data_IF_224549319526
#
_entry.id   IF_224549319526
#
_cell.length_a   1.000
_cell.length_b   1.000
_cell.length_c   1.000
_cell.angle_alpha   90.00
_cell.angle_beta   90.00
_cell.angle_gamma   90.00
#
_symmetry.space_group_name_H-M   'P 1'
#
loop_
_entity.id
_entity.type
_entity.pdbx_description
1 polymer ?
#
# COMPACT_ATOMS: atom_id res chain seq x y z
N UNK A 1 23.67 18.13 -15.65
CA UNK A 1 22.86 16.86 -14.59
C UNK A 1 21.46 17.54 -14.95
N UNK A 2 20.90 16.57 -15.52
CA UNK A 2 19.40 16.36 -15.92
C UNK A 2 18.67 16.18 -14.97
N UNK A 3 17.90 16.44 -13.59
CA UNK A 3 17.41 16.18 -12.63
C UNK A 3 16.17 15.09 -13.34
N UNK A 4 16.11 13.93 -12.36
CA UNK A 4 15.03 12.35 -12.13
C UNK A 4 14.11 12.79 -12.66
N UNK A 5 13.03 14.34 -12.38
CA UNK A 5 12.10 14.32 -12.73
C UNK A 5 12.21 15.01 -14.59
N UNK A 6 12.77 15.44 -15.17
CA UNK A 6 12.88 15.91 -16.64
C UNK A 6 13.06 14.93 -17.03
N UNK A 7 13.26 13.82 -17.03
CA UNK A 7 13.94 12.08 -18.33
C UNK A 7 12.43 11.18 -17.23
N UNK A 8 11.50 12.21 -16.81
CA UNK A 8 10.59 11.07 -16.74
C UNK A 8 9.52 10.48 -18.04
N UNK A 9 9.40 9.48 -18.34
CA UNK A 9 8.60 9.33 -19.31
C UNK A 9 7.51 9.20 -18.88
N UNK A 10 6.20 10.00 -19.18
CA UNK A 10 4.63 9.84 -18.62
C UNK A 10 4.05 10.96 -19.16
N UNK A 11 2.81 11.28 -18.95
CA UNK A 11 2.04 12.02 -19.10
C UNK A 11 1.67 13.16 -18.15
N UNK A 12 2.72 13.37 -16.96
CA UNK A 12 2.32 13.72 -15.68
C UNK A 12 2.66 15.28 -15.80
N UNK A 13 2.16 16.03 -15.21
CA UNK A 13 2.80 17.55 -15.52
C UNK A 13 3.30 17.49 -13.85
N UNK A 14 4.74 17.62 -14.05
CA UNK A 14 5.86 18.34 -12.49
C UNK A 14 5.58 20.31 -12.00
N UNK A 15 4.91 19.90 -11.44
CA UNK A 15 4.98 21.49 -10.45
C UNK A 15 5.68 21.86 -9.62
N UNK A 16 6.48 23.01 -9.60
CA UNK A 16 7.42 23.70 -8.58
C UNK A 16 8.63 22.73 -8.40
N UNK A 17 9.26 22.61 -9.56
CA UNK A 17 10.51 21.82 -9.36
C UNK A 17 10.65 20.66 -9.29
N UNK A 18 9.20 19.73 -9.31
CA UNK A 18 9.55 18.47 -8.98
C UNK A 18 8.68 17.73 -7.61
N UNK A 19 8.18 19.11 -6.74
CA UNK A 19 7.85 18.35 -5.70
C UNK A 19 6.46 18.70 -5.41
N UNK A 20 5.45 18.32 -6.34
CA UNK A 20 4.44 18.49 -6.83
C UNK A 20 4.11 17.47 -8.17
N UNK A 21 3.86 16.47 -7.86
CA UNK A 21 3.44 15.80 -8.90
C UNK A 21 1.56 15.73 -9.44
N UNK A 22 1.25 15.86 -10.57
CA UNK A 22 -0.08 16.27 -10.94
C UNK A 22 0.06 15.04 -11.93
N UNK A 23 -1.43 14.47 -11.99
CA UNK A 23 -1.21 13.41 -13.13
C UNK A 23 -2.30 14.25 -14.28
N UNK A 24 -2.60 13.43 -15.16
CA UNK A 24 -3.18 14.31 -16.73
C UNK A 24 -3.81 15.18 -16.62
N UNK A 25 -4.74 14.75 -15.18
CA UNK A 25 -5.94 15.39 -15.36
C UNK A 25 -6.08 17.07 -14.42
N UNK A 26 -5.18 17.57 -14.78
CA UNK A 26 -5.01 18.76 -13.86
C UNK A 26 -6.25 20.22 -14.77
N UNK A 27 -7.09 19.64 -15.56
CA UNK A 27 -8.06 20.23 -15.90
C UNK A 27 -9.17 20.20 -15.39
N UNK A 28 -9.25 19.03 -14.77
CA UNK A 28 -10.64 18.61 -13.95
C UNK A 28 -10.50 19.40 -12.22
N UNK A 29 -9.05 19.74 -12.02
CA UNK A 29 -9.11 20.24 -10.85
C UNK A 29 -9.16 21.50 -11.02
N UNK A 30 -8.83 22.36 -12.04
CA UNK A 30 -9.16 23.96 -12.48
C UNK A 30 -10.62 23.85 -12.52
N UNK A 31 -11.44 23.30 -13.38
CA UNK A 31 -12.80 23.17 -13.46
C UNK A 31 -13.61 23.13 -11.86
N UNK A 32 -13.30 21.91 -10.89
CA UNK A 32 -13.71 22.09 -9.84
C UNK A 32 -13.48 23.74 -8.81
N UNK A 33 -12.04 23.82 -8.81
CA UNK A 33 -11.83 25.26 -7.86
C UNK A 33 -13.06 26.06 -8.18
N UNK A 34 -13.02 26.35 -9.88
CA UNK A 34 -14.15 27.06 -10.69
C UNK A 34 -15.54 27.04 -9.90
N UNK A 35 -16.02 25.63 -9.77
CA UNK A 35 -17.25 25.15 -9.61
C UNK A 35 -17.53 25.71 -7.96
N UNK A 36 -16.37 25.54 -7.26
CA UNK A 36 -16.81 25.92 -5.66
C UNK A 36 -16.49 27.55 -5.51
N UNK A 37 -15.50 28.24 -6.58
CA UNK A 37 -15.75 29.24 -6.32
C UNK A 37 -16.70 30.70 -6.82
N UNK A 38 -17.53 30.10 -7.94
CA UNK A 38 -18.49 30.82 -8.91
C UNK A 38 -19.72 30.88 -7.45
N UNK A 39 -20.41 29.73 -7.39
CA UNK A 39 -21.38 30.31 -6.25
C UNK A 39 -21.08 30.74 -5.31
N UNK A 40 -19.75 30.63 -4.59
CA UNK A 40 -19.23 31.66 -3.36
C UNK A 40 -19.45 32.88 -3.48
N UNK A 41 -18.60 33.60 -5.09
CA UNK A 41 -18.80 34.60 -5.30
C UNK A 41 -20.02 35.15 -5.66
N UNK A 42 -21.11 34.60 -5.93
CA UNK A 42 -22.46 34.90 -6.53
C UNK A 42 -23.72 35.11 -5.21
N UNK A 43 -22.84 34.08 -4.14
CA UNK A 43 -23.79 34.18 -2.76
C UNK A 43 -22.93 35.96 -2.30
N UNK A 44 -21.56 35.70 -2.31
CA UNK A 44 -20.86 37.01 -1.79
C UNK A 44 -21.19 38.42 -2.13
N UNK A 45 -21.98 38.37 -3.25
CA UNK A 45 -21.89 39.48 -4.13
C UNK A 45 -23.78 39.77 -4.00
N UNK A 46 -24.23 38.90 -4.51
CA UNK A 46 -25.91 38.79 -5.07
C UNK A 46 -26.72 38.83 -3.56
N UNK A 47 -26.64 37.92 -2.30
CA UNK A 47 -27.10 37.40 -0.98
C UNK A 47 -27.07 37.97 0.22
N UNK A 48 -25.21 38.54 0.05
CA UNK A 48 -24.19 38.81 1.11
C UNK A 48 -25.09 40.51 1.73
N UNK A 49 -25.37 41.21 0.14
CA UNK A 49 -25.33 42.44 0.24
C UNK A 49 -26.30 42.99 0.74
N UNK A 50 -27.80 42.48 0.58
CA UNK A 50 -29.13 42.22 0.92
C UNK A 50 -28.96 41.78 2.29
N UNK A 51 -28.39 40.47 3.16
CA UNK A 51 -28.06 40.21 4.51
C UNK A 51 -27.65 40.83 4.99
N UNK A 52 -26.44 41.73 4.41
CA UNK A 52 -25.17 42.75 5.43
C UNK A 52 -25.98 43.49 5.63
N UNK A 53 -27.24 44.30 4.96
CA UNK A 53 -27.87 45.85 5.02
C UNK A 53 -28.97 45.32 5.79
N UNK A 54 -29.48 44.39 6.09
CA UNK A 54 -31.05 43.82 6.98
C UNK A 54 -30.12 43.74 8.51
N UNK A 55 -29.17 43.21 8.60
CA UNK A 55 -28.62 42.71 9.75
C UNK A 55 -27.66 43.33 10.83
N UNK A 56 -27.58 43.71 11.69
CA UNK A 56 -26.63 44.57 12.69
C UNK A 56 -25.34 44.44 11.80
N UNK A 57 -24.37 45.09 11.63
CA UNK A 57 -23.22 45.28 10.52
C UNK A 57 -21.97 44.59 11.18
N UNK A 58 -22.12 44.14 12.63
CA UNK A 58 -20.63 43.08 12.86
C UNK A 58 -21.15 41.41 12.49
N UNK A 59 -22.59 41.29 12.84
CA UNK A 59 -23.55 39.78 12.36
C UNK A 59 -23.80 39.67 10.96
N UNK A 60 -23.86 40.44 10.31
CA UNK A 60 -23.57 40.63 8.94
C UNK A 60 -22.33 39.94 8.29
N UNK A 61 -21.63 41.16 8.49
CA UNK A 61 -19.96 40.66 8.10
C UNK A 61 -19.44 39.27 8.43
N UNK A 62 -19.53 38.99 9.65
CA UNK A 62 -20.01 37.44 10.16
C UNK A 62 -20.23 36.20 9.17
N UNK A 63 -22.10 36.68 9.11
CA UNK A 63 -22.42 35.17 8.09
C UNK A 63 -21.65 35.49 7.01
N UNK A 64 -21.34 36.59 6.23
CA UNK A 64 -20.60 35.96 4.55
C UNK A 64 -19.13 36.05 4.83
N UNK A 65 -18.17 36.50 6.33
CA UNK A 65 -17.12 35.51 5.99
C UNK A 65 -16.45 34.31 6.46
N UNK A 66 -17.94 33.91 6.85
CA UNK A 66 -17.75 32.12 7.28
C UNK A 66 -17.95 31.54 5.98
N UNK A 67 -19.05 31.72 5.37
CA UNK A 67 -18.93 30.73 3.93
C UNK A 67 -17.63 31.02 2.90
N UNK A 68 -16.66 32.56 3.35
CA UNK A 68 -15.94 32.53 1.94
C UNK A 68 -14.36 31.85 2.65
N UNK A 69 -14.18 31.79 3.88
CA UNK A 69 -13.64 31.53 4.91
C UNK A 69 -13.59 29.75 4.70
N UNK A 70 -14.54 29.17 4.61
CA UNK A 70 -14.76 27.76 4.59
C UNK A 70 -14.43 27.58 2.98
N UNK A 71 -14.74 28.05 2.14
CA UNK A 71 -14.76 27.90 1.07
C UNK A 71 -13.32 27.92 0.07
N UNK A 72 -12.05 29.43 1.47
CA UNK A 72 -10.60 29.38 0.99
C UNK A 72 -10.22 27.67 1.92
N UNK A 73 -10.39 27.53 2.77
CA UNK A 73 -10.28 26.33 3.64
C UNK A 73 -10.47 24.90 2.65
N UNK A 74 -11.51 24.85 1.89
CA UNK A 74 -11.47 23.72 0.95
C UNK A 74 -11.17 23.64 0.00
N UNK A 75 -10.90 24.98 -0.52
CA UNK A 75 -10.00 25.53 -1.64
C UNK A 75 -8.30 24.67 -1.56
N UNK A 76 -7.88 25.14 0.14
CA UNK A 76 -6.57 24.59 0.72
C UNK A 76 -6.50 23.68 0.97
N UNK A 77 -7.66 22.58 1.62
CA UNK A 77 -7.77 20.97 1.51
C UNK A 77 -7.38 20.33 0.36
N UNK A 78 -8.70 21.34 -1.15
CA UNK A 78 -8.70 20.23 -2.34
C UNK A 78 -6.69 20.00 -2.65
N UNK A 79 -6.55 21.68 -2.66
CA UNK A 79 -4.58 21.51 -3.44
C UNK A 79 -4.34 20.60 -2.51
N UNK A 80 -4.14 20.54 -1.19
CA UNK A 80 -3.24 20.00 -0.09
C UNK A 80 -3.27 18.29 -0.55
N UNK A 81 -4.59 18.11 -0.92
CA UNK A 81 -5.31 16.49 -1.27
C UNK A 81 -4.73 16.33 -2.87
N UNK A 82 -4.64 17.30 -3.63
CA UNK A 82 -4.08 17.15 -4.80
C UNK A 82 -2.81 16.84 -5.13
N UNK A 83 -2.30 17.38 -4.18
CA UNK A 83 -0.26 17.64 -4.08
C UNK A 83 -0.18 16.62 -2.95
N UNK A 84 -0.76 15.71 -2.13
CA UNK A 84 -0.49 14.45 -0.93
C UNK A 84 -0.76 13.27 -1.41
N UNK A 85 -1.12 13.18 -2.88
CA UNK A 85 -1.24 11.99 -3.39
C UNK A 85 -0.79 11.14 -4.38
N UNK A 86 0.58 11.16 -4.68
CA UNK A 86 1.49 10.76 -5.04
C UNK A 86 1.19 8.72 -4.79
N UNK A 87 -0.28 8.78 -5.08
CA UNK A 87 -0.57 7.16 -4.46
C UNK A 87 0.82 6.30 -5.01
N UNK A 88 1.70 5.79 -3.93
CA UNK A 88 2.58 5.03 -4.03
C UNK A 88 3.39 4.96 -5.75
N UNK A 89 4.18 5.28 -6.04
CA UNK A 89 5.43 5.38 -6.95
C UNK A 89 6.47 4.17 -6.15
N UNK A 90 6.44 3.29 -6.35
CA UNK A 90 7.47 2.03 -6.39
C UNK A 90 9.46 2.98 -6.24
N UNK A 91 9.62 3.03 -4.98
CA UNK A 91 11.12 3.86 -5.73
C UNK A 91 11.70 2.55 -6.08
N UNK A 92 11.44 2.47 -7.44
CA UNK A 92 12.63 1.66 -8.49
C UNK A 92 13.32 3.08 -8.62
N UNK A 93 14.97 3.02 -7.75
CA UNK A 93 15.74 4.01 -7.99
C UNK A 93 16.23 4.13 -9.84
N UNK A 94 15.95 3.32 -10.56
CA UNK A 94 16.34 2.90 -11.97
C UNK A 94 15.23 3.40 -12.75
N UNK A 95 15.39 4.50 -13.54
CA UNK A 95 14.40 4.32 -14.75
C UNK A 95 14.65 3.20 -15.63
N UNK A 96 13.66 3.22 -16.67
CA UNK A 96 13.36 1.99 -17.20
C UNK A 96 14.50 2.38 -18.29
N UNK A 97 15.79 1.23 -18.48
CA UNK A 97 17.12 1.31 -19.56
C UNK A 97 15.95 1.25 -20.96
N UNK A 98 16.58 2.08 -21.84
CA UNK A 98 15.98 1.83 -22.97
C UNK A 98 17.24 0.40 -23.66
N UNK A 99 16.08 -0.62 -24.05
CA UNK A 99 16.30 -1.88 -24.75
C UNK A 99 17.46 -1.34 -25.74
N UNK A 100 18.81 -1.21 -25.58
CA UNK A 100 19.38 -1.29 -26.73
C UNK A 100 20.16 -2.96 -27.13
N UNK A 101 19.94 -3.36 -28.23
CA UNK A 101 20.40 -4.60 -28.82
C UNK A 101 21.89 -4.27 -29.23
N UNK A 102 22.62 -5.02 -27.91
CA UNK A 102 24.12 -5.42 -28.18
C UNK A 102 24.34 -6.61 -27.48
N UNK A 103 24.57 -7.55 -28.36
CA UNK A 103 25.57 -9.14 -27.91
C UNK A 103 26.35 -8.75 -27.68
N UNK A 104 27.23 -9.11 -26.64
CA UNK A 104 28.61 -9.76 -26.50
C UNK A 104 28.90 -9.76 -24.95
N UNK A 105 29.36 -11.42 -24.52
CA UNK A 105 29.94 -12.55 -24.01
C UNK A 105 30.95 -12.11 -22.16
N UNK A 106 30.97 -12.32 -21.72
CA UNK A 106 32.39 -13.16 -20.88
C UNK A 106 32.14 -13.36 -19.57
N UNK A 107 31.87 -14.63 -19.25
CA UNK A 107 32.56 -14.91 -17.70
C UNK A 107 32.43 -14.61 -16.54
N UNK A 108 32.37 -14.74 -14.71
CA UNK A 108 32.59 -16.16 -14.37
C UNK A 108 32.95 -16.15 -13.43
N UNK A 109 32.56 -17.04 -12.31
CA UNK A 109 32.90 -17.48 -10.85
C UNK A 109 31.43 -16.91 -9.84
N UNK A 110 31.41 -17.27 -8.70
CA UNK A 110 31.45 -19.00 -8.61
C UNK A 110 30.11 -19.16 -7.29
N UNK A 111 29.75 -21.09 -7.45
CA UNK A 111 29.31 -21.65 -6.19
C UNK A 111 28.68 -21.33 -5.27
N UNK A 112 26.98 -21.89 -5.17
CA UNK A 112 27.11 -23.39 -3.98
C UNK A 112 25.86 -23.63 -4.28
N UNK A 113 25.57 -24.91 -4.73
CA UNK A 113 24.68 -25.82 -4.40
C UNK A 113 23.45 -26.06 -4.50
N UNK A 114 22.80 -27.43 -5.05
CA UNK A 114 21.30 -27.60 -5.32
C UNK A 114 20.18 -28.39 -5.72
N UNK A 115 20.54 -29.75 -6.23
CA UNK A 115 19.56 -30.12 -6.67
C UNK A 115 18.70 -29.70 -7.74
N UNK A 116 18.89 -30.62 -9.04
CA UNK A 116 17.35 -30.87 -9.84
C UNK A 116 17.72 -32.37 -10.36
N UNK A 117 16.61 -32.92 -10.70
CA UNK A 117 15.62 -33.76 -12.01
C UNK A 117 14.52 -33.60 -11.78
N UNK A 118 13.21 -33.35 -11.90
CA UNK A 118 12.55 -33.15 -13.65
C UNK A 118 11.56 -34.83 -12.97
N UNK A 119 10.05 -34.73 -14.08
CA UNK A 119 9.88 -33.49 -15.36
C UNK A 119 8.19 -32.87 -14.91
N UNK A 120 7.61 -31.53 -15.39
CA UNK A 120 7.09 -31.03 -15.34
C UNK A 120 6.02 -31.31 -16.58
N UNK A 121 4.37 -31.02 -15.86
CA UNK A 121 3.35 -30.91 -16.79
C UNK A 121 3.31 -29.61 -17.33
N UNK A 122 3.45 -29.56 -18.74
CA UNK A 122 3.03 -28.85 -19.89
C UNK A 122 2.84 -27.25 -19.50
N UNK A 123 4.18 -26.56 -20.46
CA UNK A 123 4.31 -25.32 -20.78
C UNK A 123 3.43 -24.89 -22.02
N UNK A 124 2.46 -23.51 -21.97
CA UNK A 124 1.96 -22.63 -22.72
C UNK A 124 2.47 -21.84 -23.13
N UNK A 125 2.92 -21.33 -24.42
CA UNK A 125 3.55 -20.63 -25.47
C UNK A 125 2.80 -19.52 -25.83
N UNK A 126 2.74 -18.58 -25.70
CA UNK A 126 1.80 -17.47 -26.13
C UNK A 126 3.16 -15.98 -26.66
N UNK A 127 3.13 -15.90 -28.17
CA UNK A 127 3.62 -15.03 -28.77
C UNK A 127 5.35 -15.36 -28.22
N UNK A 128 5.89 -16.35 -28.27
CA UNK A 128 7.02 -16.36 -28.12
C UNK A 128 7.91 -16.34 -26.71
N UNK A 129 6.99 -15.82 -25.74
CA UNK A 129 7.73 -15.84 -24.10
C UNK A 129 6.85 -16.85 -23.66
N UNK A 130 7.73 -18.49 -22.99
CA UNK A 130 7.61 -19.32 -22.36
C UNK A 130 7.22 -18.95 -20.69
N UNK A 131 6.20 -18.66 -20.50
CA UNK A 131 5.66 -17.90 -19.23
C UNK A 131 5.96 -19.19 -18.28
N UNK A 132 6.43 -19.26 -17.47
CA UNK A 132 6.58 -20.44 -16.71
C UNK A 132 5.74 -19.70 -15.42
N UNK A 133 4.55 -19.87 -15.10
CA UNK A 133 3.40 -19.34 -14.11
C UNK A 133 3.42 -19.67 -12.46
N UNK A 134 4.99 -20.21 -12.08
CA UNK A 134 5.10 -20.69 -11.01
C UNK A 134 6.26 -20.35 -10.35
N UNK A 135 7.32 -19.93 -10.86
CA UNK A 135 8.24 -19.35 -9.92
C UNK A 135 7.61 -17.91 -9.23
N UNK A 136 7.25 -17.19 -10.02
CA UNK A 136 6.68 -15.98 -9.52
C UNK A 136 5.91 -15.61 -8.18
N UNK A 137 4.87 -16.90 -8.02
CA UNK A 137 3.94 -16.65 -7.57
C UNK A 137 4.60 -17.14 -5.43
N UNK A 138 5.81 -18.14 -6.20
CA UNK A 138 6.34 -18.73 -5.05
C UNK A 138 7.36 -17.62 -3.93
N UNK A 139 7.59 -16.95 -5.11
CA UNK A 139 8.99 -15.78 -4.51
C UNK A 139 7.87 -14.46 -3.62
N UNK A 140 6.67 -14.39 -4.19
CA UNK A 140 6.04 -13.45 -3.47
C UNK A 140 5.53 -13.85 -2.26
N UNK A 141 4.93 -15.15 -2.45
CA UNK A 141 4.64 -15.66 -1.39
C UNK A 141 5.41 -15.78 0.48
N UNK A 142 6.79 -16.17 -0.61
CA UNK A 142 8.13 -16.14 0.56
C UNK A 142 8.54 -14.78 1.08
N UNK A 143 8.36 -14.08 -0.09
CA UNK A 143 8.67 -12.05 0.53
C UNK A 143 7.47 -12.17 1.81
N UNK A 144 6.52 -12.39 1.41
CA UNK A 144 5.05 -11.64 1.96
C UNK A 144 5.23 -12.37 3.40
N UNK A 145 5.54 -13.57 3.70
CA UNK A 145 5.85 -14.49 4.98
C UNK A 145 7.35 -13.67 5.74
N UNK A 146 7.99 -12.88 5.35
CA UNK A 146 8.97 -12.87 5.80
C UNK A 146 8.26 -11.25 5.78
N UNK A 147 8.30 -10.65 5.01
CA UNK A 147 7.46 -8.62 5.84
C UNK A 147 6.43 -9.44 7.14
N UNK A 148 5.49 -10.61 7.38
CA UNK A 148 5.30 -10.86 8.06
C UNK A 148 5.58 -11.10 9.70
N UNK A 149 6.83 -11.86 9.49
CA UNK A 149 7.91 -11.94 10.46
C UNK A 149 8.24 -10.96 11.33
N UNK A 150 8.83 -10.15 10.22
CA UNK A 150 9.32 -8.88 10.47
C UNK A 150 8.77 -8.09 11.37
N UNK A 151 7.01 -7.51 10.84
CA UNK A 151 6.00 -7.12 11.90
C UNK A 151 5.87 -7.69 12.69
N UNK A 152 5.99 -9.51 13.24
CA UNK A 152 5.64 -9.61 14.26
C UNK A 152 6.97 -9.36 15.56
N UNK A 153 8.21 -10.19 14.89
CA UNK A 153 9.55 -9.45 15.37
C UNK A 153 9.80 -8.05 16.00
N UNK A 154 9.13 -6.73 15.41
CA UNK A 154 9.31 -5.71 15.97
C UNK A 154 8.04 -5.20 17.04
N UNK A 155 7.39 -6.11 16.96
CA UNK A 155 6.20 -6.36 18.16
C UNK A 155 6.79 -7.52 19.60
N UNK A 156 8.03 -8.25 19.14
CA UNK A 156 7.64 -9.01 20.51
C UNK A 156 8.18 -8.77 21.26
N UNK A 157 8.85 -7.37 21.64
CA UNK A 157 8.55 -7.27 23.06
C UNK A 157 7.25 -7.03 23.69
N UNK A 158 6.14 -6.98 22.90
CA UNK A 158 4.28 -7.23 23.26
C UNK A 158 4.25 -8.50 23.67
N UNK A 159 4.45 -9.09 22.13
CA UNK A 159 3.72 -10.86 22.17
C UNK A 159 4.89 -11.45 22.45
N UNK A 160 5.83 -11.42 23.01
CA UNK A 160 6.53 -12.66 23.84
C UNK A 160 6.38 -12.40 25.82
N UNK A 161 5.79 -10.98 25.70
CA UNK A 161 5.48 -10.59 27.65
C UNK A 161 4.29 -11.98 28.29
N UNK A 162 4.67 -12.58 29.01
CA UNK A 162 4.25 -13.29 29.66
C UNK A 162 2.56 -12.53 30.84
N UNK A 163 2.77 -11.05 31.34
CA UNK A 163 1.69 -10.22 31.66
C UNK A 163 0.58 -9.89 30.54
N UNK A 164 0.94 -9.77 29.09
CA UNK A 164 -0.10 -9.97 28.21
C UNK A 164 -1.07 -11.01 27.75
N UNK A 165 -2.36 -10.85 28.12
CA UNK A 165 -3.56 -12.16 27.91
C UNK A 165 -3.17 -12.03 26.17
N UNK A 166 -3.39 -13.87 26.03
CA UNK A 166 -3.47 -14.27 24.90
C UNK A 166 -4.30 -13.79 24.02
N UNK A 167 -5.49 -13.70 24.38
CA UNK A 167 -6.70 -13.09 23.40
C UNK A 167 -5.98 -11.42 23.04
N UNK A 168 -5.29 -10.64 23.88
CA UNK A 168 -4.88 -9.38 23.41
C UNK A 168 -3.99 -9.74 22.37
N UNK A 169 -2.71 -10.62 22.28
CA UNK A 169 -1.96 -11.12 21.23
C UNK A 169 -2.22 -11.70 20.10
N UNK A 170 -3.59 -12.59 20.36
CA UNK A 170 -4.24 -12.48 19.12
C UNK A 170 -4.90 -11.44 18.04
N UNK A 171 -5.92 -10.61 19.16
CA UNK A 171 -6.12 -9.22 18.33
C UNK A 171 -5.01 -8.65 17.44
N UNK A 172 -3.50 -8.42 18.38
CA UNK A 172 -2.71 -7.53 17.35
C UNK A 172 -2.32 -8.47 15.99
N UNK A 173 -2.24 -9.48 16.61
CA UNK A 173 -1.78 -10.71 15.37
C UNK A 173 -2.78 -10.55 14.28
N UNK A 174 -4.28 -10.53 14.22
CA UNK A 174 -4.94 -10.45 13.41
C UNK A 174 -5.12 -9.18 12.67
N UNK A 175 -4.85 -7.90 13.36
CA UNK A 175 -4.88 -6.68 12.80
C UNK A 175 -3.37 -6.01 12.05
N UNK A 176 -2.14 -7.00 12.50
CA UNK A 176 -1.13 -6.21 12.21
C UNK A 176 -0.06 -7.05 11.42
N UNK A 177 -0.12 -8.88 11.69
CA UNK A 177 1.16 -9.51 11.37
C UNK A 177 0.20 -10.08 10.26
N UNK A 178 -1.59 -10.81 10.57
CA UNK A 178 -1.91 -11.84 9.30
C UNK A 178 -2.43 -10.39 8.01
N UNK A 179 -2.48 -9.13 8.31
CA UNK A 179 -2.85 -8.68 6.79
C UNK A 179 -1.53 -8.74 5.56
N UNK A 180 -0.46 -8.45 6.37
CA UNK A 180 0.86 -7.95 6.12
C UNK A 180 1.27 -9.45 5.06
N UNK A 181 0.69 -10.53 6.02
CA UNK A 181 1.35 -11.82 5.02
C UNK A 181 0.22 -12.35 4.37
N UNK A 182 -0.82 -11.72 4.40
CA UNK A 182 -2.44 -12.26 3.12
C UNK A 182 -2.30 -11.25 2.02
N UNK A 183 -1.93 -10.26 2.60
CA UNK A 183 -2.17 -8.53 1.21
C UNK A 183 -1.52 -9.53 0.15
N UNK A 184 -2.28 -9.75 -1.12
CA UNK A 184 -1.95 -10.22 -2.44
C UNK A 184 -2.16 -11.33 -2.91
N UNK A 185 -1.93 -12.26 -1.35
CA UNK A 185 -1.99 -14.11 -1.54
C UNK A 185 -3.67 -14.03 -1.76
N UNK A 186 -4.36 -13.37 -1.40
CA UNK A 186 -5.69 -13.62 -1.76
C UNK A 186 -6.59 -13.49 -3.02
N UNK A 187 -5.56 -12.78 -3.87
CA UNK A 187 -6.06 -12.41 -5.19
C UNK A 187 -5.68 -13.81 -6.50
N UNK A 188 -4.73 -14.56 -5.91
CA UNK A 188 -3.89 -15.19 -6.32
C UNK A 188 -4.93 -16.97 -6.60
N UNK A 189 -4.85 -17.25 -7.72
CA UNK A 189 -5.13 -19.42 -7.32
C UNK A 189 -4.70 -20.11 -6.48
N UNK A 190 -5.03 -19.83 -5.36
CA UNK A 190 -3.85 -20.50 -4.31
C UNK A 190 -3.86 -21.47 -4.36
N UNK A 191 -2.72 -22.25 -5.04
CA UNK A 191 -2.39 -23.32 -5.20
C UNK A 191 -2.62 -24.84 -3.19
N UNK A 192 -2.82 -25.74 -2.82
CA UNK A 192 -2.82 -26.33 -2.16
C UNK A 192 -1.47 -26.28 -1.35
N UNK A 193 -0.39 -26.55 -1.84
CA UNK A 193 0.95 -26.17 -1.45
C UNK A 193 1.19 -24.48 -0.53
N UNK A 194 0.94 -23.47 -1.32
CA UNK A 194 1.11 -22.37 -1.06
C UNK A 194 0.06 -22.31 0.47
N UNK A 195 -1.06 -22.29 0.72
CA UNK A 195 -2.12 -22.75 1.45
C UNK A 195 -1.27 -23.49 2.83
N UNK A 196 -0.67 -24.25 2.74
CA UNK A 196 0.32 -25.00 3.74
C UNK A 196 1.53 -23.87 4.14
N UNK A 197 2.28 -23.44 3.37
CA UNK A 197 3.25 -23.02 4.11
C UNK A 197 3.32 -21.68 4.53
N UNK A 198 1.58 -20.99 3.80
CA UNK A 198 1.80 -19.66 5.11
C UNK A 198 0.55 -20.22 6.32
N UNK A 199 0.26 -21.35 6.66
CA UNK A 199 -0.29 -21.99 7.85
C UNK A 199 0.50 -22.37 8.22
N UNK A 200 1.68 -23.23 7.96
CA UNK A 200 3.13 -23.34 8.59
C UNK A 200 3.32 -22.22 9.44
N UNK A 201 3.60 -20.84 8.52
CA UNK A 201 4.30 -19.70 9.09
C UNK A 201 3.16 -19.56 10.26
N UNK A 202 2.17 -19.18 10.02
CA UNK A 202 0.92 -18.50 10.80
C UNK A 202 1.12 -19.62 12.22
N UNK A 203 1.39 -20.55 12.20
CA UNK A 203 1.32 -21.89 13.43
C UNK A 203 2.67 -21.52 14.38
N UNK A 204 3.83 -21.00 13.67
CA UNK A 204 4.98 -20.55 14.14
C UNK A 204 4.83 -20.04 15.04
N UNK A 205 4.50 -18.67 14.51
CA UNK A 205 4.53 -17.75 14.88
C UNK A 205 3.03 -17.34 16.30
N UNK A 206 1.98 -18.08 16.16
CA UNK A 206 1.15 -18.40 17.30
C UNK A 206 1.28 -18.48 18.43
N UNK A 207 2.36 -20.47 17.88
CA UNK A 207 2.98 -21.11 18.99
C UNK A 207 4.52 -20.83 19.66
N UNK A 208 4.75 -19.26 19.11
CA UNK A 208 6.14 -18.53 19.68
C UNK A 208 5.21 -17.81 20.65
N UNK A 209 4.17 -17.54 19.88
CA UNK A 209 3.66 -15.93 20.90
C UNK A 209 3.09 -16.43 22.46
N UNK A 210 2.62 -17.73 22.00
CA UNK A 210 2.19 -18.61 23.40
C UNK A 210 2.99 -19.27 23.95
N UNK A 211 4.12 -19.73 23.71
CA UNK A 211 5.24 -20.08 24.52
C UNK A 211 4.77 -21.95 24.68
N UNK A 212 3.86 -22.10 23.52
CA UNK A 212 3.62 -23.92 23.15
C UNK A 212 5.03 -24.03 22.00
N UNK A 213 5.80 -25.23 22.77
CA UNK A 213 6.18 -26.18 21.57
C UNK A 213 5.60 -27.67 20.87
N UNK A 214 6.44 -28.07 20.45
CA UNK A 214 6.73 -29.30 19.92
C UNK A 214 5.88 -30.42 20.47
N UNK A 215 6.58 -30.64 22.05
CA UNK A 215 6.68 -31.30 23.32
C UNK A 215 5.43 -31.21 23.89
N UNK A 216 5.02 -30.39 23.56
CA UNK A 216 3.35 -30.07 24.63
C UNK A 216 2.01 -30.64 23.31
N UNK A 217 2.38 -31.43 22.63
CA UNK A 217 1.47 -32.40 21.65
C UNK A 217 0.24 -31.66 21.43
N UNK A 218 -0.23 -30.27 21.40
CA UNK A 218 -1.38 -29.35 21.49
C UNK A 218 -1.56 -29.73 20.11
N UNK A 219 -3.20 -29.87 19.59
CA UNK A 219 -3.69 -29.39 18.02
C UNK A 219 -3.19 -28.37 17.73
N UNK A 220 -3.25 -27.53 16.44
CA UNK A 220 -3.05 -26.22 15.99
C UNK A 220 -4.64 -26.03 16.27
N UNK A 221 -5.78 -26.25 15.95
CA UNK A 221 -7.01 -25.91 16.41
C UNK A 221 -7.11 -24.84 17.86
N UNK A 222 -7.07 -25.83 18.96
CA UNK A 222 -6.70 -25.77 19.92
C UNK A 222 -6.35 -24.59 20.07
N UNK A 223 -5.18 -24.26 19.79
CA UNK A 223 -3.88 -22.72 19.63
C UNK A 223 -4.54 -21.84 19.13
N UNK A 224 -5.14 -21.79 17.94
CA UNK A 224 -5.94 -21.11 17.39
C UNK A 224 -7.31 -20.12 18.35
N UNK A 225 -8.08 -21.51 19.07
CA UNK A 225 -9.29 -21.25 19.27
C UNK A 225 -8.87 -20.10 20.92
N UNK A 226 -7.33 -20.65 21.69
CA UNK A 226 -7.25 -19.82 22.80
C UNK A 226 -6.01 -18.48 22.48
N UNK A 227 -6.36 -18.14 21.53
CA UNK A 227 -5.81 -17.11 21.29
C UNK A 227 -6.32 -16.57 20.67
N UNK A 228 -7.34 -16.99 20.14
CA UNK A 228 -8.69 -16.38 19.51
C UNK A 228 -8.63 -15.73 18.19
N UNK A 229 -7.63 -17.08 17.10
CA UNK A 229 -7.43 -16.41 15.62
C UNK A 229 -8.37 -17.83 14.81
N UNK A 230 -9.30 -18.30 15.67
CA UNK A 230 -10.01 -19.14 14.76
C UNK A 230 -10.79 -18.22 13.65
N UNK A 231 -11.45 -18.67 12.37
CA UNK A 231 -11.45 -18.27 11.01
C UNK A 231 -12.49 -18.80 11.07
#
# INVERSE_FOLDING_TARGET
MRRVYQVWKGNNRFFLGGRLIFGPDVRSMVLTIFLIIVPVLLFAVFVSQRLVNEFQHHLGELIVGIPVGFAFYVIFLLFLTSGRDPGIIPRSPHPPEPEDDQVSNLSCTASHGGLSSVPPFKDVNVNGVLVRSDGEIDGDIISRIQVGWLKWRNASGLLCDRNVALKLKGKFYKMVVRPAMLYGAECWPLKEKHNTKLSVAEMRMLRWMSGFTLRDRIRNEHIREKVGVLQ
#
